data_IF_721790637757
#
_entry.id   IF_721790637757
#
_cell.length_a   1.000
_cell.length_b   1.000
_cell.length_c   1.000
_cell.angle_alpha   90.00
_cell.angle_beta   90.00
_cell.angle_gamma   90.00
#
_symmetry.space_group_name_H-M   'P 1'
#
loop_
_entity.id
_entity.type
_entity.pdbx_description
1 polymer ?
#
# COMPACT_ATOMS: atom_id res chain seq x y z
N UNK A 1 27.91 -43.72 -3.10
CA UNK A 1 27.33 -42.57 -3.95
C UNK A 1 26.41 -42.18 -2.93
N UNK A 2 26.67 -40.81 -3.07
CA UNK A 2 26.30 -39.10 -3.41
C UNK A 2 24.51 -39.40 -3.11
N UNK A 3 24.11 -38.48 -2.51
CA UNK A 3 24.25 -37.04 -2.61
C UNK A 3 24.03 -36.11 -1.64
N UNK A 4 24.50 -34.70 -1.31
CA UNK A 4 24.35 -33.46 -0.35
C UNK A 4 23.47 -33.30 -0.92
N UNK A 5 23.12 -32.67 0.93
CA UNK A 5 21.61 -31.75 0.67
C UNK A 5 22.46 -30.25 0.57
N UNK A 6 21.91 -29.97 -1.03
CA UNK A 6 21.80 -28.78 -1.20
C UNK A 6 20.46 -27.88 -0.61
N UNK A 7 20.82 -26.97 -0.04
CA UNK A 7 20.52 -25.76 0.77
C UNK A 7 20.26 -24.49 -0.74
N UNK A 8 18.91 -24.92 -1.47
CA UNK A 8 17.90 -24.26 -2.28
C UNK A 8 17.94 -23.17 -1.68
N UNK A 9 18.45 -21.76 -1.66
CA UNK A 9 17.99 -20.68 -1.38
C UNK A 9 16.62 -20.08 -1.85
N UNK A 10 14.91 -20.15 -1.75
CA UNK A 10 13.86 -19.59 -2.11
C UNK A 10 13.99 -18.17 -3.22
N UNK A 11 14.10 -17.71 -3.97
CA UNK A 11 14.15 -17.30 -4.85
C UNK A 11 12.51 -16.67 -4.94
N UNK A 12 12.24 -15.51 -4.16
CA UNK A 12 11.00 -15.03 -4.40
C UNK A 12 10.76 -14.90 -6.03
N UNK A 13 9.44 -15.25 -6.37
CA UNK A 13 9.16 -14.72 -8.22
C UNK A 13 9.19 -13.02 -7.85
N UNK A 14 9.89 -12.87 -8.41
CA UNK A 14 9.80 -11.12 -8.53
C UNK A 14 8.63 -11.19 -9.28
N UNK A 15 7.60 -10.14 -8.96
CA UNK A 15 6.64 -9.65 -9.58
C UNK A 15 6.66 -9.33 -11.24
N UNK A 16 5.60 -9.56 -12.40
CA UNK A 16 5.63 -9.04 -13.90
C UNK A 16 6.59 -7.99 -13.91
N UNK A 17 5.51 -6.81 -12.83
CA UNK A 17 5.89 -5.58 -12.57
C UNK A 17 6.88 -4.66 -12.21
N UNK A 18 7.68 -5.56 -11.69
CA UNK A 18 9.35 -5.36 -11.20
C UNK A 18 10.11 -6.15 -11.86
N UNK A 19 9.79 -6.82 -13.12
CA UNK A 19 10.88 -7.46 -14.24
C UNK A 19 10.66 -6.40 -15.13
N UNK A 20 9.54 -5.85 -15.44
CA UNK A 20 9.66 -4.79 -16.54
C UNK A 20 10.36 -3.29 -15.87
N UNK A 21 10.01 -3.01 -14.88
CA UNK A 21 10.79 -2.05 -14.14
C UNK A 21 12.25 -2.26 -14.36
N UNK A 22 12.75 -3.39 -13.99
CA UNK A 22 13.83 -3.69 -14.33
C UNK A 22 14.63 -3.29 -15.90
N UNK A 23 14.01 -3.86 -16.36
CA UNK A 23 13.87 -3.57 -18.14
C UNK A 23 14.34 -2.25 -18.54
N UNK A 24 12.96 -1.71 -18.17
CA UNK A 24 12.99 -0.01 -18.32
C UNK A 24 13.95 0.80 -17.79
N UNK A 25 14.24 0.93 -16.37
CA UNK A 25 15.60 1.09 -16.09
C UNK A 25 16.97 1.03 -16.29
N UNK A 26 17.10 -0.37 -16.87
CA UNK A 26 18.38 -0.59 -17.74
C UNK A 26 18.60 0.18 -19.19
N UNK A 27 17.38 0.44 -19.71
CA UNK A 27 17.19 0.90 -20.65
C UNK A 27 17.61 2.19 -20.49
N UNK A 28 16.98 3.03 -19.55
CA UNK A 28 17.38 4.10 -19.12
C UNK A 28 18.73 4.49 -18.87
N UNK A 29 19.44 3.68 -17.92
CA UNK A 29 20.68 3.74 -18.12
C UNK A 29 22.02 3.39 -18.77
N UNK A 30 21.05 2.59 -20.23
CA UNK A 30 22.38 2.37 -20.96
C UNK A 30 21.92 3.53 -21.85
N UNK A 31 20.84 4.04 -22.10
CA UNK A 31 20.36 5.29 -22.44
C UNK A 31 21.42 6.85 -22.42
N UNK A 32 21.05 6.86 -20.38
CA UNK A 32 22.42 7.52 -20.17
C UNK A 32 23.55 7.48 -20.09
N UNK A 33 24.49 6.41 -20.29
CA UNK A 33 25.32 5.81 -20.39
C UNK A 33 25.88 6.28 -22.00
N UNK A 34 25.03 6.12 -22.69
CA UNK A 34 25.40 6.34 -24.10
C UNK A 34 25.55 7.63 -24.66
N UNK A 35 24.73 8.90 -24.16
CA UNK A 35 24.69 10.12 -24.06
C UNK A 35 25.73 10.81 -23.25
N UNK A 36 25.93 10.11 -22.43
CA UNK A 36 27.61 10.53 -21.29
C UNK A 36 28.86 10.14 -22.23
N UNK A 37 29.06 9.03 -23.02
CA UNK A 37 29.80 8.92 -24.09
C UNK A 37 29.83 9.69 -25.27
N UNK A 38 28.99 10.13 -25.58
CA UNK A 38 29.03 11.23 -26.69
C UNK A 38 29.45 12.63 -26.24
N UNK A 39 28.90 12.77 -24.93
CA UNK A 39 29.50 14.29 -24.07
C UNK A 39 31.00 14.34 -24.25
N UNK A 40 31.33 13.11 -23.60
CA UNK A 40 32.82 12.92 -23.49
C UNK A 40 33.60 12.66 -24.94
N UNK A 41 33.06 12.07 -25.77
CA UNK A 41 33.97 12.49 -27.52
C UNK A 41 33.93 13.50 -27.65
N UNK A 42 32.20 14.74 -27.26
CA UNK A 42 32.87 16.28 -28.08
C UNK A 42 33.38 16.93 -27.17
N UNK A 43 33.95 16.87 -26.16
CA UNK A 43 34.61 17.09 -24.81
C UNK A 43 35.88 17.18 -25.37
N UNK A 44 36.35 15.93 -26.00
CA UNK A 44 37.45 15.65 -26.38
C UNK A 44 38.13 16.11 -27.53
N UNK A 45 36.81 16.27 -28.63
CA UNK A 45 37.29 16.91 -29.87
C UNK A 45 37.15 18.04 -29.61
N UNK A 46 36.54 19.14 -28.56
CA UNK A 46 36.71 20.38 -28.27
C UNK A 46 38.58 20.78 -27.75
N UNK A 47 38.46 19.91 -27.26
CA UNK A 47 40.32 20.12 -26.62
C UNK A 47 41.07 19.83 -27.52
N UNK A 48 40.88 18.76 -28.54
CA UNK A 48 42.05 18.89 -29.76
C UNK A 48 41.61 20.01 -30.70
N UNK A 49 40.87 20.20 -31.09
CA UNK A 49 40.48 21.80 -31.66
C UNK A 49 40.85 22.88 -30.63
N UNK A 50 40.89 23.27 -29.78
CA UNK A 50 41.18 24.28 -29.07
C UNK A 50 43.23 24.39 -29.04
N UNK A 51 43.43 22.92 -29.02
CA UNK A 51 44.98 22.87 -28.51
C UNK A 51 45.50 23.06 -30.51
N UNK A 52 44.66 22.60 -31.61
CA UNK A 52 44.88 22.99 -32.81
C UNK A 52 45.12 24.48 -33.14
N UNK A 53 43.54 25.07 -32.81
CA UNK A 53 43.67 26.75 -33.26
C UNK A 53 44.96 27.25 -32.17
N UNK A 54 45.54 26.93 -30.98
CA UNK A 54 46.76 27.54 -30.00
C UNK A 54 47.70 27.61 -30.74
N UNK A 55 48.05 26.00 -31.63
CA UNK A 55 49.09 25.71 -31.89
C UNK A 55 49.28 26.79 -33.53
N UNK A 56 48.34 26.52 -34.52
CA UNK A 56 48.41 27.69 -35.63
C UNK A 56 48.57 28.98 -34.97
N UNK A 57 47.91 29.76 -33.81
CA UNK A 57 48.35 31.34 -33.49
C UNK A 57 49.82 31.51 -33.40
N UNK A 58 50.29 30.54 -32.86
CA UNK A 58 51.86 30.70 -32.24
C UNK A 58 52.94 30.17 -33.72
N UNK A 59 52.54 29.77 -34.43
CA UNK A 59 52.96 29.63 -36.05
C UNK A 59 52.99 31.15 -36.56
N UNK A 60 51.48 30.97 -36.56
CA UNK A 60 51.17 32.51 -37.52
C UNK A 60 51.93 33.44 -36.89
N UNK A 61 52.12 33.71 -35.47
CA UNK A 61 53.60 34.89 -35.21
C UNK A 61 54.60 34.76 -35.12
N UNK A 62 55.05 33.33 -35.24
CA UNK A 62 56.25 32.99 -36.13
C UNK A 62 56.76 33.37 -37.64
N UNK A 63 55.69 33.37 -38.60
CA UNK A 63 55.92 32.93 -39.78
C UNK A 63 55.70 35.06 -39.74
N UNK A 64 55.32 35.37 -39.05
CA UNK A 64 55.21 37.78 -39.28
C UNK A 64 56.89 37.55 -38.95
N UNK A 65 57.30 37.13 -37.50
CA UNK A 65 58.89 37.52 -37.45
C UNK A 65 59.58 37.40 -38.84
N UNK A 66 59.57 36.04 -39.32
CA UNK A 66 60.45 35.40 -40.63
C UNK A 66 60.32 36.45 -41.82
N UNK A 67 58.99 37.35 -42.11
CA UNK A 67 59.27 37.72 -43.44
C UNK A 67 59.61 39.82 -43.21
N UNK A 68 60.30 39.72 -41.87
CA UNK A 68 60.88 40.79 -42.05
C UNK A 68 62.45 41.35 -42.07
N UNK A 69 63.03 40.35 -43.30
CA UNK A 69 64.63 41.04 -43.64
C UNK A 69 64.51 40.00 -45.09
N UNK A 70 64.10 41.23 -45.88
CA UNK A 70 64.63 41.47 -47.47
C UNK A 70 64.46 42.36 -47.77
N UNK A 71 66.32 42.77 -48.90
CA UNK A 71 66.24 44.14 -49.06
C UNK A 71 66.65 44.47 -50.22
N UNK A 72 66.27 46.05 -50.24
CA UNK A 72 67.07 46.88 -50.99
C UNK A 72 67.11 47.19 -52.55
N UNK A 73 66.44 48.40 -53.22
CA UNK A 73 67.28 49.04 -53.94
C UNK A 73 66.40 49.64 -55.31
N UNK A 74 66.62 50.80 -56.19
CA UNK A 74 67.11 51.14 -57.88
C UNK A 74 65.84 51.45 -58.56
N UNK A 75 65.39 52.87 -58.73
CA UNK A 75 65.63 53.30 -59.90
C UNK A 75 64.64 54.30 -60.73
N UNK A 76 63.82 55.28 -60.32
CA UNK A 76 63.93 56.05 -61.34
C UNK A 76 62.94 56.00 -62.63
N UNK A 77 61.45 56.50 -62.00
CA UNK A 77 60.82 55.82 -63.26
C UNK A 77 60.31 54.24 -63.31
N UNK A 78 61.07 53.73 -62.75
CA UNK A 78 60.72 52.76 -61.50
C UNK A 78 59.90 53.15 -60.38
N UNK A 79 60.03 54.52 -59.95
CA UNK A 79 60.12 54.47 -59.19
C UNK A 79 58.41 54.85 -58.89
N UNK A 80 57.37 55.16 -59.99
CA UNK A 80 56.17 55.28 -59.77
C UNK A 80 55.73 54.25 -59.63
N UNK A 81 55.97 53.29 -60.61
CA UNK A 81 55.59 51.35 -60.21
C UNK A 81 55.98 50.68 -59.20
N UNK A 82 56.82 51.20 -59.00
CA UNK A 82 57.69 50.41 -57.76
C UNK A 82 56.46 50.87 -56.39
N UNK A 83 56.16 52.21 -56.39
CA UNK A 83 55.48 53.02 -55.05
C UNK A 83 53.84 52.30 -55.74
N UNK A 84 53.48 52.49 -56.68
CA UNK A 84 52.25 51.74 -57.02
C UNK A 84 52.17 50.04 -56.76
N UNK A 85 53.29 49.32 -56.83
CA UNK A 85 53.72 47.67 -56.54
C UNK A 85 53.72 47.70 -54.82
N UNK A 86 54.36 49.13 -54.18
CA UNK A 86 54.49 48.91 -52.66
C UNK A 86 53.14 49.09 -52.45
N UNK A 87 51.88 50.30 -52.92
CA UNK A 87 51.15 50.98 -52.62
C UNK A 87 49.94 49.13 -52.32
N UNK A 88 50.45 48.55 -53.55
CA UNK A 88 49.27 47.22 -54.04
C UNK A 88 49.48 46.22 -52.37
N UNK A 89 50.69 46.35 -52.57
CA UNK A 89 52.21 45.32 -51.36
C UNK A 89 50.86 45.31 -50.12
N UNK A 90 50.93 47.06 -49.44
CA UNK A 90 50.70 47.27 -48.62
C UNK A 90 49.00 47.08 -48.95
N UNK A 91 48.34 47.46 -49.26
CA UNK A 91 46.66 47.09 -49.31
C UNK A 91 46.38 45.62 -49.57
N UNK A 92 47.48 44.83 -50.35
CA UNK A 92 47.40 43.34 -49.85
C UNK A 92 47.81 42.72 -48.60
N UNK A 93 48.43 43.29 -47.75
CA UNK A 93 48.98 43.22 -46.16
C UNK A 93 47.87 43.44 -45.24
N UNK A 94 47.31 44.77 -45.71
CA UNK A 94 46.05 44.95 -44.93
C UNK A 94 44.65 44.38 -45.27
N UNK A 95 44.78 43.77 -46.17
CA UNK A 95 43.66 42.76 -46.76
C UNK A 95 43.79 41.73 -46.11
N UNK A 96 45.00 40.85 -46.55
CA UNK A 96 45.34 39.70 -45.49
C UNK A 96 45.39 39.96 -43.92
N UNK A 97 45.60 40.90 -43.08
CA UNK A 97 45.31 41.00 -41.96
C UNK A 97 43.80 40.99 -41.34
N UNK A 98 43.35 41.90 -42.10
CA UNK A 98 41.93 42.08 -41.81
C UNK A 98 41.19 40.93 -42.29
N UNK A 99 41.45 39.48 -43.15
CA UNK A 99 40.76 38.48 -43.14
C UNK A 99 41.20 37.90 -42.16
N UNK A 100 42.58 37.40 -41.62
CA UNK A 100 42.79 36.84 -40.28
C UNK A 100 42.43 37.32 -39.33
N UNK A 101 41.89 38.80 -39.04
CA UNK A 101 41.20 39.14 -37.93
C UNK A 101 39.72 38.29 -38.10
N UNK A 102 38.91 38.76 -39.49
CA UNK A 102 37.53 38.21 -39.83
C UNK A 102 37.95 36.58 -39.73
N UNK A 103 38.70 35.69 -39.84
CA UNK A 103 38.46 33.88 -40.02
C UNK A 103 38.69 33.73 -38.11
N UNK A 104 39.56 34.80 -37.11
CA UNK A 104 39.63 34.42 -36.01
C UNK A 104 38.14 34.90 -35.46
N UNK A 105 37.79 35.69 -35.53
CA UNK A 105 36.61 36.04 -35.02
C UNK A 105 34.99 34.89 -35.66
N UNK A 106 35.52 34.81 -37.23
CA UNK A 106 34.54 33.98 -37.41
C UNK A 106 34.57 32.40 -36.34
N UNK A 107 35.66 31.78 -36.10
CA UNK A 107 36.43 30.73 -35.58
C UNK A 107 35.80 31.14 -33.98
N UNK A 108 35.86 32.07 -33.46
CA UNK A 108 35.36 32.34 -31.97
C UNK A 108 33.37 32.10 -31.93
N UNK A 109 33.04 32.91 -33.18
CA UNK A 109 31.66 32.68 -33.36
C UNK A 109 31.60 31.44 -33.05
N UNK A 110 32.04 30.74 -34.01
CA UNK A 110 31.57 29.09 -34.27
C UNK A 110 31.99 28.10 -33.16
N UNK A 111 32.73 28.87 -32.12
CA UNK A 111 32.89 28.16 -31.08
C UNK A 111 31.41 28.34 -29.91
N UNK A 112 31.48 29.51 -30.08
CA UNK A 112 30.32 29.92 -29.25
C UNK A 112 28.98 29.24 -29.91
N UNK A 113 28.60 29.03 -30.49
CA UNK A 113 27.47 28.39 -31.34
C UNK A 113 27.30 27.15 -30.98
N UNK A 114 28.60 26.83 -30.90
CA UNK A 114 28.49 24.84 -30.78
C UNK A 114 28.57 24.74 -29.26
N UNK A 115 29.12 25.70 -28.60
CA UNK A 115 28.31 26.24 -26.44
C UNK A 115 27.09 26.20 -26.70
N UNK A 116 26.96 27.04 -27.43
CA UNK A 116 25.10 27.27 -27.06
C UNK A 116 24.11 26.06 -27.61
N UNK A 117 24.73 25.09 -28.41
CA UNK A 117 24.02 23.96 -28.71
C UNK A 117 23.69 23.00 -27.66
N UNK A 118 25.07 22.84 -27.35
CA UNK A 118 25.17 22.01 -25.98
C UNK A 118 24.26 22.25 -25.12
N UNK A 119 24.00 23.48 -24.35
CA UNK A 119 23.40 24.43 -23.34
C UNK A 119 22.00 23.85 -24.06
N UNK A 120 21.53 24.14 -25.38
CA UNK A 120 20.70 23.87 -25.81
C UNK A 120 19.81 22.36 -25.07
N UNK A 121 20.70 21.02 -26.18
CA UNK A 121 20.43 20.11 -25.81
C UNK A 121 20.17 19.14 -24.27
N UNK A 122 21.37 20.09 -23.53
CA UNK A 122 21.03 19.93 -21.83
C UNK A 122 20.01 20.32 -21.29
N UNK A 123 19.26 21.37 -21.49
CA UNK A 123 18.41 22.28 -21.61
C UNK A 123 16.71 21.37 -21.49
N UNK A 124 16.72 20.72 -23.02
CA UNK A 124 16.01 19.90 -23.54
C UNK A 124 15.79 18.69 -22.65
N UNK A 125 17.02 18.12 -22.45
CA UNK A 125 17.02 16.80 -22.01
C UNK A 125 16.04 17.12 -20.03
N UNK A 126 16.50 18.44 -19.70
CA UNK A 126 16.29 18.59 -18.11
C UNK A 126 14.39 18.76 -18.62
N UNK A 127 14.53 19.67 -19.48
CA UNK A 127 12.72 19.54 -19.91
C UNK A 127 12.10 18.20 -20.29
N UNK A 128 12.73 17.40 -20.74
CA UNK A 128 12.01 15.95 -21.02
C UNK A 128 11.79 15.34 -19.52
N UNK A 129 13.21 15.45 -18.46
CA UNK A 129 13.25 14.74 -17.36
C UNK A 129 11.58 15.45 -15.98
N UNK A 130 11.78 16.89 -16.19
CA UNK A 130 10.79 17.94 -15.42
C UNK A 130 9.31 17.47 -16.09
N UNK A 131 8.79 17.11 -17.28
CA UNK A 131 7.74 16.56 -17.38
C UNK A 131 7.31 15.34 -17.63
N UNK A 132 8.38 14.52 -17.54
CA UNK A 132 8.13 13.18 -17.08
C UNK A 132 7.67 13.01 -15.27
N UNK A 133 8.25 13.10 -14.65
CA UNK A 133 8.10 13.59 -12.91
C UNK A 133 7.11 14.24 -12.63
N UNK A 134 6.50 15.79 -13.56
CA UNK A 134 5.24 15.92 -13.59
C UNK A 134 3.90 15.44 -13.83
N UNK A 135 4.18 14.14 -15.01
CA UNK A 135 3.35 13.41 -14.97
C UNK A 135 2.99 11.74 -14.33
N UNK A 136 4.03 11.30 -13.71
CA UNK A 136 4.14 10.78 -12.60
C UNK A 136 3.68 11.25 -11.11
N UNK A 137 3.61 12.32 -10.92
CA UNK A 137 3.02 13.08 -9.61
C UNK A 137 1.88 13.76 -9.70
N UNK A 138 1.50 13.68 -11.51
CA UNK A 138 -0.04 13.92 -11.14
C UNK A 138 -0.76 12.74 -11.47
N UNK A 139 -0.02 11.62 -11.61
CA UNK A 139 -0.66 10.11 -12.17
C UNK A 139 -1.06 10.03 -10.24
N UNK A 140 -0.04 10.03 -9.28
CA UNK A 140 -0.42 9.60 -7.83
C UNK A 140 -1.12 10.67 -7.52
N UNK A 141 -1.44 12.22 -7.53
CA UNK A 141 -2.49 12.86 -7.19
C UNK A 141 -4.00 12.49 -7.22
N UNK A 142 -3.57 11.70 -8.97
CA UNK A 142 -5.10 10.86 -9.34
C UNK A 142 -5.41 9.65 -8.40
N UNK A 143 -4.64 8.92 -8.63
CA UNK A 143 -4.24 7.54 -7.43
C UNK A 143 -4.74 8.05 -5.74
N UNK A 144 -4.05 8.99 -4.81
CA UNK A 144 -4.49 9.48 -4.28
C UNK A 144 -5.98 10.05 -3.66
N UNK A 145 -6.45 11.10 -4.50
CA UNK A 145 -8.00 11.58 -5.14
C UNK A 145 -8.95 10.36 -4.70
N UNK A 146 -8.77 9.06 -5.79
CA UNK A 146 -9.67 7.60 -5.75
C UNK A 146 -9.87 7.25 -4.36
N UNK A 147 -8.31 7.30 -3.72
CA UNK A 147 -8.09 6.85 -2.10
C UNK A 147 -8.82 6.97 -0.85
N UNK A 148 -9.12 8.81 -1.11
CA UNK A 148 -9.65 9.47 -0.06
C UNK A 148 -10.93 9.54 -0.36
N UNK A 149 -11.50 9.54 -1.65
CA UNK A 149 -13.09 9.27 -2.35
C UNK A 149 -13.55 8.01 -1.60
N UNK A 150 -13.00 6.75 -1.90
CA UNK A 150 -13.40 5.46 -0.90
C UNK A 150 -13.05 5.30 0.41
N UNK A 151 -12.02 6.07 1.39
CA UNK A 151 -12.13 6.19 2.41
C UNK A 151 -13.44 6.79 3.21
N UNK A 152 -14.02 8.47 2.02
CA UNK A 152 -15.13 9.38 2.59
C UNK A 152 -16.47 8.37 2.28
N UNK A 153 -16.39 7.16 1.62
CA UNK A 153 -17.45 7.11 0.90
C UNK A 153 -17.67 5.57 2.39
N UNK A 154 -16.68 5.13 2.38
CA UNK A 154 -16.49 4.25 3.99
C UNK A 154 -16.78 4.88 5.17
N UNK A 155 -16.72 5.95 5.78
CA UNK A 155 -16.94 6.83 6.70
C UNK A 155 -18.01 7.56 6.88
N UNK A 156 -19.13 7.65 5.43
CA UNK A 156 -19.86 8.12 5.11
C UNK A 156 -21.07 6.61 5.85
N UNK A 157 -20.61 5.50 5.01
CA UNK A 157 -21.44 4.09 5.74
C UNK A 157 -21.37 4.08 6.94
N UNK A 158 -20.17 3.97 7.36
CA UNK A 158 -19.86 3.77 8.83
C UNK A 158 -20.65 4.79 9.90
N UNK A 159 -20.66 5.86 9.75
CA UNK A 159 -21.61 7.01 10.53
C UNK A 159 -23.41 6.72 10.29
N UNK A 160 -23.22 6.29 9.05
CA UNK A 160 -25.00 5.99 8.47
C UNK A 160 -25.27 4.66 9.89
N UNK A 161 -24.40 3.63 9.93
CA UNK A 161 -24.61 2.51 10.67
C UNK A 161 -24.60 2.86 11.96
N UNK A 162 -23.74 3.54 12.37
CA UNK A 162 -24.02 4.39 13.69
C UNK A 162 -25.27 4.76 13.99
N UNK A 163 -25.29 5.96 13.24
CA UNK A 163 -26.87 6.64 13.64
C UNK A 163 -28.21 5.49 13.57
N UNK A 164 -28.41 4.67 13.04
CA UNK A 164 -29.13 3.64 12.52
C UNK A 164 -29.00 2.49 13.84
N UNK A 165 -27.96 2.63 14.67
CA UNK A 165 -27.43 1.47 15.79
C UNK A 165 -28.18 2.86 16.91
N UNK A 166 -27.80 3.99 16.92
CA UNK A 166 -28.27 4.66 17.99
C UNK A 166 -29.79 5.00 18.04
N UNK A 167 -30.40 5.21 17.08
CA UNK A 167 -31.88 5.04 16.53
C UNK A 167 -32.75 4.15 16.89
N UNK A 168 -32.06 2.77 16.95
CA UNK A 168 -32.74 1.61 17.56
C UNK A 168 -32.40 1.49 19.08
N UNK A 169 -31.20 2.12 19.41
CA UNK A 169 -31.12 1.94 20.98
C UNK A 169 -32.41 3.05 21.33
N UNK A 170 -32.37 4.32 20.84
CA UNK A 170 -33.63 5.32 21.15
C UNK A 170 -34.88 4.66 21.01
N UNK A 171 -35.33 3.87 20.01
CA UNK A 171 -36.19 3.21 19.69
C UNK A 171 -36.87 2.57 20.54
N UNK A 172 -36.08 1.58 21.29
CA UNK A 172 -36.58 0.16 22.57
C UNK A 172 -36.57 0.82 23.63
N UNK A 173 -36.03 2.56 23.90
CA UNK A 173 -36.03 3.27 25.19
C UNK A 173 -34.82 2.62 25.61
N UNK A 174 -33.35 2.62 24.75
CA UNK A 174 -32.29 2.45 25.71
C UNK A 174 -32.09 3.59 25.99
N UNK A 175 -30.77 3.90 26.94
CA UNK A 175 -30.09 4.92 26.67
C UNK A 175 -28.33 4.55 27.36
N UNK A 176 -27.49 4.98 26.40
CA UNK A 176 -25.86 4.55 26.58
C UNK A 176 -25.67 5.92 28.02
N UNK A 177 -25.35 4.75 29.17
CA UNK A 177 -24.59 5.48 30.44
C UNK A 177 -23.03 5.11 30.54
N UNK A 178 -22.39 6.15 30.35
CA UNK A 178 -21.13 5.80 31.11
C UNK A 178 -20.64 5.03 31.88
N UNK A 179 -20.00 4.43 31.62
CA UNK A 179 -19.22 3.28 32.96
C UNK A 179 -18.59 4.03 33.73
N UNK A 180 -18.43 4.11 34.75
CA UNK A 180 -17.35 4.80 35.61
C UNK A 180 -16.10 3.72 35.63
N UNK A 181 -15.34 4.53 34.71
CA UNK A 181 -13.54 3.79 34.54
C UNK A 181 -13.29 3.60 36.68
N UNK A 182 -13.54 2.14 36.30
CA UNK A 182 -12.72 1.83 37.78
C UNK A 182 -10.96 1.89 37.56
N UNK A 183 -10.44 3.28 38.34
CA UNK A 183 -8.88 3.34 38.36
C UNK A 183 -8.01 2.51 38.45
N UNK A 184 -8.64 1.23 37.39
CA UNK A 184 -7.51 0.08 37.62
C UNK A 184 -5.92 0.33 36.97
N UNK A 185 -5.03 0.86 36.92
CA UNK A 185 -4.24 0.94 36.80
C UNK A 185 -3.54 -0.45 35.92
N UNK A 186 -3.76 -0.57 34.91
CA UNK A 186 -3.74 -2.37 33.68
C UNK A 186 -2.33 -2.06 33.44
N UNK A 187 -1.14 -1.94 33.61
CA UNK A 187 0.28 -2.84 33.31
C UNK A 187 0.06 -3.89 32.61
N UNK A 188 0.17 -4.00 31.00
CA UNK A 188 0.10 -4.81 30.14
C UNK A 188 0.81 -5.96 30.61
N UNK A 189 -0.25 -6.97 30.71
CA UNK A 189 0.29 -8.92 30.65
C UNK A 189 -0.32 -9.38 29.47
N UNK A 190 0.00 -9.60 28.42
CA UNK A 190 0.01 -10.96 27.41
C UNK A 190 0.00 -11.74 28.03
N UNK A 191 -1.54 -12.57 28.71
CA UNK A 191 -1.71 -14.09 28.61
C UNK A 191 -2.57 -14.39 27.84
N UNK A 192 -2.25 -15.60 27.22
CA UNK A 192 -3.69 -16.06 25.92
C UNK A 192 -4.77 -16.91 27.20
N UNK A 193 -5.55 -16.40 26.85
CA UNK A 193 -7.17 -17.37 27.14
C UNK A 193 -7.73 -16.90 27.77
N UNK A 194 -8.98 -16.42 26.74
CA UNK A 194 -10.64 -16.05 27.01
C UNK A 194 -10.90 -15.87 28.11
N UNK A 195 -10.19 -14.38 28.60
CA UNK A 195 -10.65 -13.77 29.37
C UNK A 195 -11.58 -12.57 29.03
N UNK A 196 -13.13 -12.37 28.85
CA UNK A 196 -14.16 -11.23 28.51
C UNK A 196 -13.46 -9.96 28.81
N UNK A 197 -12.38 -9.24 28.09
CA UNK A 197 -11.28 -8.03 27.81
C UNK A 197 -13.52 -7.13 27.90
N UNK A 198 -14.11 -6.74 29.24
CA UNK A 198 -14.81 -5.91 29.22
C UNK A 198 -14.42 -4.32 29.46
N UNK A 199 -14.07 -4.14 28.17
CA UNK A 199 -14.09 -2.79 27.71
C UNK A 199 -14.54 -1.65 28.45
N UNK A 200 -14.08 -0.88 29.42
CA UNK A 200 -14.80 0.32 30.19
C UNK A 200 -15.22 0.96 28.83
N UNK A 201 -16.47 1.18 28.61
CA UNK A 201 -17.40 1.59 27.70
C UNK A 201 -18.42 1.26 28.27
N UNK A 202 -19.34 2.47 27.59
CA UNK A 202 -20.93 2.61 27.98
C UNK A 202 -22.21 1.87 28.00
N UNK A 203 -22.16 1.66 28.87
CA UNK A 203 -23.23 0.74 28.94
C UNK A 203 -24.77 0.87 28.89
N UNK A 204 -25.62 -0.14 28.49
CA UNK A 204 -27.26 0.41 27.85
C UNK A 204 -28.19 -0.02 29.07
N UNK A 205 -29.00 0.98 29.32
CA UNK A 205 -29.97 0.71 30.58
C UNK A 205 -30.71 1.26 29.97
N UNK A 206 -32.08 1.05 30.22
CA UNK A 206 -34.07 1.32 29.94
C UNK A 206 -34.01 2.60 30.72
N UNK A 207 -34.38 3.84 29.88
CA UNK A 207 -34.63 4.73 30.32
C UNK A 207 -35.64 4.62 31.23
N UNK A 208 -36.69 4.13 31.06
CA UNK A 208 -37.24 4.13 32.84
C UNK A 208 -36.83 3.77 33.62
N UNK A 209 -36.16 2.89 34.19
CA UNK A 209 -34.73 2.69 34.95
C UNK A 209 -34.26 3.79 35.42
N UNK A 210 -33.85 4.69 34.83
CA UNK A 210 -32.73 5.65 34.86
C UNK A 210 -33.62 6.86 35.57
N UNK A 211 -35.00 6.93 35.17
CA UNK A 211 -36.34 8.04 35.78
C UNK A 211 -36.54 7.72 36.73
N UNK A 212 -36.76 6.28 37.38
CA UNK A 212 -36.96 5.65 38.13
C UNK A 212 -36.13 6.20 39.04
N UNK A 213 -34.74 5.28 39.33
CA UNK A 213 -33.85 5.88 40.21
C UNK A 213 -33.47 7.50 40.69
N UNK A 214 -33.50 8.04 39.35
CA UNK A 214 -33.86 9.71 39.69
C UNK A 214 -34.73 10.14 40.23
N UNK A 215 -36.16 9.78 40.16
CA UNK A 215 -36.70 9.79 41.12
C UNK A 215 -36.84 9.47 42.17
N UNK A 216 -36.43 8.59 42.94
CA UNK A 216 -35.97 8.03 44.09
C UNK A 216 -34.64 8.67 44.83
N UNK A 217 -33.90 8.80 44.26
CA UNK A 217 -32.72 9.27 44.26
C UNK A 217 -32.32 10.91 43.60
N UNK A 218 -33.06 12.31 43.59
CA UNK A 218 -32.61 13.41 42.62
C UNK A 218 -31.09 13.32 43.02
N UNK A 219 -30.42 14.17 42.38
CA UNK A 219 -28.53 14.18 42.23
C UNK A 219 -28.38 13.89 41.00
N UNK A 220 -26.92 14.65 40.59
CA UNK A 220 -25.86 14.59 39.76
C UNK A 220 -25.20 13.81 39.82
N UNK A 221 -25.33 13.30 40.92
CA UNK A 221 -24.07 11.22 41.13
C UNK A 221 -24.80 10.63 40.13
N UNK A 222 -23.63 9.47 39.37
CA UNK A 222 -23.84 8.63 38.45
C UNK A 222 -24.90 7.68 39.37
N UNK A 223 -25.28 7.24 38.10
CA UNK A 223 -26.21 6.16 38.34
C UNK A 223 -26.25 4.38 39.31
N UNK A 224 -24.58 4.51 39.45
CA UNK A 224 -23.98 3.20 40.10
C UNK A 224 -23.51 3.53 41.86
N UNK A 225 -23.53 5.12 42.08
CA UNK A 225 -23.65 5.95 43.27
C UNK A 225 -25.21 5.56 43.82
N UNK A 226 -26.14 5.89 42.65
CA UNK A 226 -27.58 5.55 43.53
C UNK A 226 -27.76 4.64 43.57
N UNK A 227 -27.49 3.84 42.58
CA UNK A 227 -28.11 2.37 42.77
C UNK A 227 -27.68 1.81 44.34
N UNK A 228 -25.83 2.41 44.84
CA UNK A 228 -25.15 2.15 46.03
C UNK A 228 -26.38 2.46 47.05
N UNK A 229 -26.81 3.75 47.04
CA UNK A 229 -27.76 4.31 48.18
C UNK A 229 -29.02 3.64 48.34
N UNK A 230 -29.78 3.03 47.43
CA UNK A 230 -30.01 2.57 47.51
C UNK A 230 -30.79 0.60 47.83
N UNK A 231 -29.06 0.55 47.77
CA UNK A 231 -29.28 -1.15 48.62
C UNK A 231 -28.87 -0.97 49.87
N UNK A 232 -28.08 0.31 50.36
CA UNK A 232 -27.80 0.43 51.75
C UNK A 232 -29.57 1.25 52.83
N UNK A 233 -30.04 1.83 52.03
CA UNK A 233 -31.42 2.19 52.22
C UNK A 233 -32.15 1.14 52.45
N UNK A 234 -32.36 0.37 51.74
CA UNK A 234 -33.05 -1.15 51.27
C UNK A 234 -32.70 -1.85 52.38
N UNK A 235 -30.89 -1.98 53.10
CA UNK A 235 -30.28 -2.78 54.11
C UNK A 235 -30.85 -2.22 55.66
N UNK A 236 -30.83 -1.35 55.74
CA UNK A 236 -31.47 -0.54 57.07
C UNK A 236 -33.07 -1.00 57.49
N UNK A 237 -33.69 -0.70 56.12
CA UNK A 237 -35.34 -0.89 56.08
C UNK A 237 -35.76 -2.50 57.04
N UNK A 238 -34.67 -3.24 56.44
CA UNK A 238 -34.66 -4.86 56.04
C UNK A 238 -34.77 -4.88 57.71
N UNK A 239 -33.44 -4.46 57.97
CA UNK A 239 -33.55 -4.61 59.54
C UNK A 239 -34.09 -4.01 60.54
N UNK A 240 -34.81 -2.84 59.87
CA UNK A 240 -36.07 -2.36 61.10
C UNK A 240 -37.23 -2.80 60.91
N UNK A 241 -37.62 -3.99 59.46
CA UNK A 241 -38.77 -4.83 59.51
C UNK A 241 -38.01 -6.37 60.85
N UNK A 242 -36.69 -6.59 60.66
CA UNK A 242 -36.53 -7.63 61.81
C UNK A 242 -36.41 -7.62 63.15
N UNK A 243 -36.02 -6.21 63.49
CA UNK A 243 -36.35 -5.98 64.73
C UNK A 243 -37.87 -5.77 64.92
N UNK A 244 -38.33 -5.21 64.44
CA UNK A 244 -39.89 -5.01 64.62
C UNK A 244 -40.93 -6.60 65.02
N UNK A 245 -40.75 -7.53 63.72
CA UNK A 245 -40.58 -8.95 63.60
C UNK A 245 -40.48 -9.82 64.86
N UNK A 246 -38.96 -8.77 65.92
CA UNK A 246 -38.81 -9.92 66.84
C UNK A 246 -39.61 -9.34 68.02
N UNK A 247 -39.77 -8.09 67.97
CA UNK A 247 -40.80 -7.60 68.81
C UNK A 247 -42.28 -8.16 68.71
N UNK A 248 -42.97 -8.24 68.02
CA UNK A 248 -44.09 -9.09 67.33
C UNK A 248 -44.42 -10.53 68.21
N UNK A 249 -42.95 -10.88 67.76
CA UNK A 249 -42.98 -12.41 67.94
C UNK A 249 -42.58 -12.50 69.64
N UNK A 250 -42.25 -12.06 70.60
CA UNK A 250 -41.66 -11.75 71.69
C UNK A 250 -42.99 -11.40 72.13
N UNK A 251 -44.16 -10.69 71.84
CA UNK A 251 -45.26 -10.22 72.35
C UNK A 251 -46.47 -11.25 71.87
N UNK A 252 -46.16 -12.36 70.82
CA UNK A 252 -46.98 -13.74 70.61
C UNK A 252 -46.50 -14.33 71.27
N UNK A 253 -45.17 -14.76 71.58
CA UNK A 253 -45.26 -15.96 72.48
C UNK A 253 -45.62 -15.71 73.94
N UNK A 254 -45.58 -14.60 74.59
CA UNK A 254 -46.16 -13.98 75.86
C UNK A 254 -47.39 -14.22 76.03
N UNK A 255 -48.18 -14.18 74.44
CA UNK A 255 -49.48 -14.39 74.40
C UNK A 255 -49.87 -15.95 73.98
N UNK A 256 -48.93 -16.48 73.45
CA UNK A 256 -49.20 -18.00 72.84
C UNK A 256 -48.54 -19.18 74.32
N UNK A 257 -48.01 -18.51 75.41
CA UNK A 257 -47.84 -19.29 76.22
C UNK A 257 -48.96 -19.07 77.32
N UNK A 258 -50.34 -18.70 77.18
CA UNK A 258 -51.13 -18.26 77.56
C UNK A 258 -52.38 -19.15 76.96
N UNK A 259 -52.00 -19.42 75.71
CA UNK A 259 -52.90 -20.25 74.99
C UNK A 259 -52.68 -22.01 74.74
N UNK A 260 -51.52 -21.98 74.87
CA UNK A 260 -50.78 -23.54 74.92
C UNK A 260 -51.66 -24.92 76.06
N UNK A 261 -52.21 -24.29 76.83
CA UNK A 261 -53.25 -24.91 77.67
C UNK A 261 -54.22 -25.96 77.25
N UNK A 262 -54.64 -25.40 76.21
CA UNK A 262 -55.94 -25.83 75.57
C UNK A 262 -55.62 -26.65 74.07
N UNK A 263 -56.31 -27.80 74.44
CA UNK A 263 -56.33 -28.80 73.54
C UNK A 263 -55.56 -29.36 71.84
N UNK A 264 -55.28 -31.07 72.15
CA UNK A 264 -54.81 -31.82 71.00
C UNK A 264 -55.82 -32.85 70.69
N UNK A 265 -56.34 -33.02 69.58
CA UNK A 265 -57.13 -34.07 68.88
C UNK A 265 -57.16 -34.03 67.47
N UNK A 266 -57.09 -34.47 66.16
CA UNK A 266 -57.03 -35.67 66.56
C UNK A 266 -57.41 -36.89 65.55
N UNK A 267 -58.31 -36.56 63.89
CA UNK A 267 -58.90 -37.38 63.65
C UNK A 267 -59.36 -36.41 62.14
N UNK A 268 -58.26 -35.52 61.86
CA UNK A 268 -57.64 -35.51 59.84
C UNK A 268 -57.21 -36.07 59.39
N UNK A 269 -55.77 -36.82 60.23
CA UNK A 269 -54.08 -37.17 60.17
C UNK A 269 -54.65 -38.81 58.75
N UNK A 270 -55.85 -39.25 58.75
CA UNK A 270 -55.99 -40.52 58.08
C UNK A 270 -56.71 -40.18 56.68
N UNK A 271 -57.53 -39.13 55.99
CA UNK A 271 -57.68 -39.31 55.14
C UNK A 271 -56.42 -37.92 53.80
N UNK A 272 -55.67 -37.62 55.38
CA UNK A 272 -54.99 -36.67 54.55
C UNK A 272 -53.34 -38.04 54.04
N UNK A 273 -53.74 -39.16 54.60
CA UNK A 273 -52.34 -40.16 54.12
C UNK A 273 -52.74 -40.70 53.14
N UNK A 274 -53.91 -41.15 53.18
CA UNK A 274 -54.19 -41.35 51.03
C UNK A 274 -53.92 -40.60 50.22
N UNK A 275 -54.29 -39.37 50.52
CA UNK A 275 -54.11 -38.24 49.60
C UNK A 275 -52.87 -38.03 49.46
N UNK A 276 -51.53 -38.48 50.08
CA UNK A 276 -50.29 -38.77 49.82
C UNK A 276 -49.83 -39.51 49.04
N UNK A 277 -50.12 -40.53 49.26
CA UNK A 277 -50.30 -42.04 48.78
C UNK A 277 -50.01 -41.89 47.19
N UNK A 278 -51.40 -41.56 46.91
CA UNK A 278 -51.44 -40.96 45.39
C UNK A 278 -50.44 -40.09 44.67
N UNK A 279 -50.09 -38.91 45.26
CA UNK A 279 -49.22 -38.08 44.96
C UNK A 279 -47.88 -38.62 44.60
N UNK A 280 -47.54 -39.43 45.73
CA UNK A 280 -46.38 -40.16 45.71
C UNK A 280 -46.27 -41.13 44.91
N UNK A 281 -47.02 -41.85 44.05
CA UNK A 281 -47.30 -42.66 42.40
C UNK A 281 -47.19 -41.63 41.50
N UNK A 282 -47.70 -40.46 41.74
CA UNK A 282 -47.66 -39.29 40.72
C UNK A 282 -46.36 -38.89 40.23
N UNK A 283 -45.55 -38.58 41.66
CA UNK A 283 -44.18 -38.14 41.92
C UNK A 283 -43.45 -39.96 41.33
N UNK A 284 -43.59 -40.86 41.84
CA UNK A 284 -42.68 -41.79 41.08
C UNK A 284 -42.89 -41.41 39.32
N UNK A 285 -44.25 -41.57 38.86
CA UNK A 285 -44.06 -41.92 37.43
C UNK A 285 -43.13 -40.67 36.54
N UNK A 286 -43.77 -39.12 37.41
CA UNK A 286 -43.01 -37.80 36.59
C UNK A 286 -41.25 -38.48 37.12
N UNK A 287 -40.99 -39.00 38.32
CA UNK A 287 -39.24 -39.07 38.18
C UNK A 287 -38.82 -39.66 36.53
N UNK A 288 -39.63 -41.09 36.85
CA UNK A 288 -39.62 -42.32 35.03
C UNK A 288 -39.28 -40.79 33.91
N UNK A 289 -40.07 -40.62 34.10
CA UNK A 289 -40.23 -39.13 32.52
C UNK A 289 -39.18 -38.69 32.65
N UNK A 290 -39.09 -38.42 33.66
CA UNK A 290 -37.80 -36.88 33.69
C UNK A 290 -36.62 -37.89 33.42
N UNK A 291 -36.44 -38.90 34.17
CA UNK A 291 -35.02 -39.95 33.73
C UNK A 291 -35.04 -40.23 32.24
N UNK A 292 -36.43 -40.74 31.72
CA UNK A 292 -36.26 -40.56 29.90
C UNK A 292 -35.75 -39.22 29.31
N UNK A 293 -36.33 -38.24 29.92
CA UNK A 293 -35.58 -36.93 28.93
C UNK A 293 -34.26 -36.96 29.79
N UNK A 294 -33.71 -36.96 30.81
CA UNK A 294 -32.75 -36.88 30.63
C UNK A 294 -31.43 -37.40 29.96
N UNK A 295 -32.15 -38.75 29.80
CA UNK A 295 -31.34 -39.56 28.77
C UNK A 295 -31.00 -39.29 27.35
N UNK A 296 -32.24 -38.70 26.71
CA UNK A 296 -32.59 -38.32 25.37
C UNK A 296 -31.82 -37.17 25.59
N UNK A 297 -31.81 -36.17 26.39
CA UNK A 297 -30.97 -35.19 26.52
C UNK A 297 -29.26 -35.15 26.36
N UNK A 298 -28.66 -36.36 27.41
CA UNK A 298 -27.87 -36.32 27.39
C UNK A 298 -27.20 -37.54 25.84
N UNK A 299 -28.09 -38.04 25.30
CA UNK A 299 -27.85 -38.56 23.89
C UNK A 299 -27.45 -37.46 22.54
N UNK A 300 -28.61 -36.87 22.76
CA UNK A 300 -28.49 -35.37 21.77
C UNK A 300 -27.33 -34.73 21.90
N UNK A 301 -27.08 -34.30 23.42
CA UNK A 301 -25.76 -33.48 23.51
C UNK A 301 -24.33 -34.69 23.59
N UNK A 302 -24.51 -35.71 23.13
CA UNK A 302 -23.28 -36.41 22.94
C UNK A 302 -23.14 -36.07 21.09
N UNK A 303 -24.31 -36.81 20.77
CA UNK A 303 -24.43 -35.78 18.51
C UNK A 303 -24.55 -34.55 18.62
N UNK A 304 -24.44 -34.04 19.21
CA UNK A 304 -24.13 -32.41 19.07
C UNK A 304 -22.87 -32.45 19.07
N UNK A 305 -22.04 -32.66 20.23
CA UNK A 305 -20.41 -32.54 20.06
C UNK A 305 -19.94 -33.71 19.19
N UNK A 306 -20.55 -34.80 18.41
CA UNK A 306 -19.50 -35.35 17.32
C UNK A 306 -20.05 -34.65 16.40
N UNK A 307 -21.04 -33.74 15.82
CA UNK A 307 -21.21 -32.73 14.48
C UNK A 307 -20.32 -31.45 14.54
N UNK A 308 -20.19 -31.44 16.25
CA UNK A 308 -19.24 -29.70 15.78
C UNK A 308 -17.49 -30.49 15.45
N UNK A 309 -17.24 -31.42 15.80
CA UNK A 309 -16.33 -31.89 15.33
C UNK A 309 -16.28 -32.78 14.23
N UNK A 310 -17.65 -33.13 12.97
CA UNK A 310 -17.20 -32.93 11.81
C UNK A 310 -17.14 -31.65 11.60
N UNK A 311 -18.25 -31.06 11.64
CA UNK A 311 -17.86 -29.66 11.61
C UNK A 311 -16.52 -29.06 11.19
N UNK A 312 -15.35 -28.91 11.76
CA UNK A 312 -14.08 -28.79 12.63
C UNK A 312 -13.41 -29.26 11.38
N UNK A 313 -13.40 -30.57 11.14
CA UNK A 313 -12.78 -31.38 10.36
C UNK A 313 -13.27 -30.58 8.86
N UNK A 314 -14.80 -30.61 8.95
CA UNK A 314 -14.90 -30.36 6.89
C UNK A 314 -14.81 -28.80 7.22
N UNK A 315 -14.59 -28.06 7.75
CA UNK A 315 -14.34 -26.41 7.82
C UNK A 315 -12.60 -26.25 7.29
N UNK A 316 -11.94 -26.93 7.85
CA UNK A 316 -10.34 -27.19 7.73
C UNK A 316 -9.92 -27.76 6.49
N UNK A 317 -10.82 -28.84 5.71
CA UNK A 317 -10.63 -29.39 4.72
C UNK A 317 -11.05 -28.39 3.88
N UNK A 318 -12.35 -27.80 3.74
CA UNK A 318 -12.63 -26.36 3.12
C UNK A 318 -11.50 -25.39 2.98
N UNK A 319 -11.44 -24.75 4.02
CA UNK A 319 -9.98 -23.92 4.06
C UNK A 319 -8.46 -24.66 2.94
N UNK A 320 -8.47 -25.78 3.40
CA UNK A 320 -6.92 -26.31 1.94
C UNK A 320 -7.56 -26.14 0.91
N UNK A 321 -8.71 -26.86 0.26
CA UNK A 321 -9.09 -26.83 -0.97
C UNK A 321 -9.90 -25.28 -1.44
N UNK A 322 -10.05 -24.69 -0.68
CA UNK A 322 -10.03 -23.19 -1.23
C UNK A 322 -8.86 -22.61 -1.26
N UNK A 323 -7.59 -22.79 -0.25
CA UNK A 323 -6.74 -22.32 -0.61
C UNK A 323 -5.83 -22.93 -1.80
N UNK A 324 -5.90 -24.23 -2.44
CA UNK A 324 -5.41 -24.97 -3.67
C UNK A 324 -5.86 -24.20 -4.27
N UNK A 325 -7.70 -23.90 -4.65
CA UNK A 325 -7.90 -23.21 -5.96
C UNK A 325 -7.43 -21.89 -5.70
N UNK A 326 -6.87 -21.21 -5.33
CA UNK A 326 -6.50 -19.86 -5.03
C UNK A 326 -4.62 -20.19 -5.74
N UNK A 327 -4.47 -21.15 -5.41
CA UNK A 327 -3.31 -21.36 -5.91
C UNK A 327 -3.13 -21.39 -7.33
N UNK A 328 -4.06 -22.79 -7.62
CA UNK A 328 -3.89 -22.58 -9.22
C UNK A 328 -4.58 -21.54 -10.66
N UNK A 329 -5.68 -20.69 -9.82
CA UNK A 329 -6.01 -19.96 -10.29
C UNK A 329 -5.02 -18.63 -10.70
N UNK A 330 -3.90 -19.04 -9.98
CA UNK A 330 -2.85 -17.65 -9.64
C UNK A 330 -2.16 -18.10 -10.78
N UNK A 331 -1.57 -19.97 -10.82
CA UNK A 331 -0.62 -20.39 -11.89
C UNK A 331 -1.61 -20.18 -13.30
N UNK A 332 -2.68 -20.26 -13.60
CA UNK A 332 -3.44 -19.80 -14.94
C UNK A 332 -3.27 -18.62 -15.41
N UNK A 333 -3.21 -17.76 -14.56
CA UNK A 333 -3.14 -16.72 -14.99
C UNK A 333 -1.89 -16.30 -14.91
N UNK A 334 -0.78 -16.62 -14.55
CA UNK A 334 0.73 -16.73 -14.73
C UNK A 334 0.87 -17.14 -16.55
N UNK A 335 0.50 -18.27 -17.00
CA UNK A 335 0.79 -19.24 -17.70
C UNK A 335 -0.39 -18.16 -18.82
N UNK A 336 -1.42 -17.51 -18.68
CA UNK A 336 -1.98 -16.83 -19.44
C UNK A 336 -1.19 -15.87 -19.90
N UNK A 337 -0.98 -15.10 -18.82
CA UNK A 337 -0.01 -13.75 -19.09
C UNK A 337 1.63 -14.22 -20.38
N UNK A 338 2.13 -15.03 -19.64
CA UNK A 338 3.05 -15.93 -20.62
C UNK A 338 2.89 -16.07 -21.95
N UNK A 339 1.87 -16.87 -21.92
CA UNK A 339 1.34 -17.19 -23.63
C UNK A 339 1.14 -16.05 -24.42
N UNK A 340 0.50 -14.33 -23.57
CA UNK A 340 0.39 -13.51 -24.13
C UNK A 340 1.87 -13.01 -24.89
N UNK A 341 2.92 -12.94 -23.84
CA UNK A 341 3.47 -12.59 -24.33
C UNK A 341 4.44 -13.47 -25.54
N UNK A 342 4.79 -14.81 -24.91
CA UNK A 342 5.32 -15.76 -26.19
C UNK A 342 4.32 -15.68 -27.66
N UNK A 343 3.22 -14.96 -27.93
CA UNK A 343 2.82 -14.95 -29.23
C UNK A 343 3.36 -13.61 -29.24
N UNK A 344 3.56 -12.22 -28.62
CA UNK A 344 3.96 -11.17 -29.32
C UNK A 344 5.12 -11.24 -29.46
N UNK A 345 6.23 -12.15 -29.10
CA UNK A 345 7.56 -12.64 -29.66
C UNK A 345 7.70 -12.96 -30.60
N UNK A 346 6.95 -13.92 -30.68
CA UNK A 346 6.53 -14.71 -32.11
C UNK A 346 5.76 -13.82 -33.37
N UNK A 347 5.20 -12.96 -32.97
CA UNK A 347 4.94 -12.28 -34.13
C UNK A 347 6.47 -10.76 -34.68
N UNK A 348 6.85 -10.30 -33.23
CA UNK A 348 8.09 -9.38 -33.17
C UNK A 348 9.45 -10.35 -34.36
N UNK A 349 9.43 -11.75 -33.92
CA UNK A 349 10.31 -12.53 -34.75
C UNK A 349 9.90 -12.77 -35.99
N UNK A 350 8.94 -12.87 -36.28
CA UNK A 350 8.03 -13.43 -38.12
C UNK A 350 8.19 -11.75 -38.51
N UNK A 351 7.63 -10.41 -37.86
CA UNK A 351 8.28 -9.38 -38.30
C UNK A 351 9.92 -8.78 -39.16
N UNK A 352 10.91 -9.72 -37.75
CA UNK A 352 12.11 -9.09 -38.36
C UNK A 352 12.32 -10.16 -39.62
N UNK A 353 12.18 -11.42 -39.13
CA UNK A 353 12.58 -12.16 -40.18
C UNK A 353 11.80 -12.17 -41.73
N UNK A 354 10.82 -11.36 -41.95
CA UNK A 354 10.21 -10.83 -43.31
C UNK A 354 10.98 -9.62 -43.26
N UNK A 355 11.43 -8.99 -42.37
CA UNK A 355 12.70 -7.77 -42.84
C UNK A 355 13.71 -8.08 -43.67
N UNK A 356 14.62 -8.99 -42.68
CA UNK A 356 15.68 -9.89 -43.14
C UNK A 356 15.55 -10.43 -44.46
N UNK A 357 14.15 -10.84 -44.86
CA UNK A 357 14.33 -11.54 -46.34
C UNK A 357 13.66 -10.94 -47.21
N UNK A 358 13.62 -9.34 -46.60
CA UNK A 358 13.65 -8.22 -47.75
C UNK A 358 14.94 -7.69 -48.31
N UNK A 359 15.59 -7.04 -47.09
CA UNK A 359 17.00 -7.04 -47.11
C UNK A 359 17.90 -7.86 -48.28
N UNK A 360 17.73 -9.11 -47.62
CA UNK A 360 18.30 -10.39 -48.54
C UNK A 360 17.88 -10.82 -49.97
N UNK A 361 17.17 -9.90 -50.25
CA UNK A 361 16.07 -9.91 -51.78
C UNK A 361 16.90 -9.20 -52.18
N UNK A 362 16.81 -7.12 -51.65
CA UNK A 362 17.62 -6.14 -52.36
C UNK A 362 19.06 -6.73 -52.37
N UNK A 363 19.59 -7.10 -51.02
CA UNK A 363 21.17 -7.61 -51.92
C UNK A 363 21.61 -8.48 -52.73
N UNK A 364 21.02 -9.49 -53.12
CA UNK A 364 20.50 -10.61 -53.83
C UNK A 364 20.50 -9.98 -55.30
N UNK A 365 19.11 -8.78 -55.35
CA UNK A 365 19.13 -8.06 -56.54
C UNK A 365 19.83 -7.25 -57.01
N UNK A 366 21.37 -6.58 -55.99
CA UNK A 366 22.41 -5.56 -56.42
C UNK A 366 23.40 -6.79 -57.09
N UNK A 367 23.48 -8.06 -56.23
CA UNK A 367 24.60 -9.02 -56.52
C UNK A 367 24.75 -9.36 -57.74
N UNK A 368 23.25 -9.62 -58.15
CA UNK A 368 22.68 -10.16 -60.00
C UNK A 368 23.01 -8.61 -60.49
N UNK A 369 22.77 -7.91 -60.54
CA UNK A 369 23.22 -6.94 -61.36
C UNK A 369 24.62 -6.10 -61.94
N UNK A 370 25.02 -6.75 -60.23
CA UNK A 370 27.02 -6.71 -60.54
C UNK A 370 27.37 -8.01 -60.96
N UNK A 371 27.10 -9.15 -61.37
CA UNK A 371 27.42 -10.54 -61.72
C UNK A 371 27.14 -9.80 -63.21
N UNK A 372 25.98 -9.54 -63.82
CA UNK A 372 25.74 -9.25 -64.89
C UNK A 372 26.81 -8.14 -65.76
N UNK A 373 26.57 -6.75 -65.08
CA UNK A 373 27.54 -6.00 -65.20
C UNK A 373 29.55 -6.61 -65.84
N UNK A 374 29.18 -8.09 -64.76
CA UNK A 374 31.01 -7.99 -64.92
C UNK A 374 30.90 -8.96 -66.17
N UNK A 375 29.72 -9.65 -66.31
CA UNK A 375 30.19 -10.30 -67.30
C UNK A 375 29.71 -10.04 -68.85
N UNK A 376 29.21 -8.37 -68.84
CA UNK A 376 29.46 -7.60 -70.02
C UNK A 376 30.51 -6.79 -70.72
N UNK A 377 31.31 -6.64 -69.54
CA UNK A 377 32.96 -5.82 -70.15
C UNK A 377 33.64 -7.11 -70.95
N UNK A 378 33.78 -6.67 -72.59
CA UNK A 378 34.46 -7.18 -73.10
C UNK A 378 36.28 -7.17 -72.20
N UNK A 379 36.83 -8.05 -72.59
CA UNK A 379 38.36 -8.52 -72.48
C UNK A 379 38.95 -7.91 -73.58
#
# INVERSE_FOLDING_TARGET
MSSYASSAARRRPISRLAAEEKVLDKISREAEERMLKKRQAREEARAIRANQLEMKAVEEDAEAYRQGDASTSNGLRHEDLKEKVTELEDKFQQAMFLYSQLDNEKSTLLYEVDLLKDDLEEKEVLLSQTNKECRELNSEVKLLKRQIEGLQASQANLKKEIGERDRLIQENGLVLVEAEAADEVSQGSNDSGSAINLRSGPILFSADTIRLVDRVLPGTSSLDEKVKRLVETNRKMRKDIEEMEQSIYSRRQKSEAHAATLNGSGLAAVDELTKRLKQEDELKDAAKQLGEYKFKLQEAERENTNQQGNMIRLDGQMKRYKQQAETSEKELEEYKSQNRQLKKDVRDKENALDEAKETNKHLQSRLEKLRNSRSTRPT
#
